data_IF_576617168177
#
_entry.id   IF_576617168177
#
_cell.length_a   1.000
_cell.length_b   1.000
_cell.length_c   1.000
_cell.angle_alpha   90.00
_cell.angle_beta   90.00
_cell.angle_gamma   90.00
#
_symmetry.space_group_name_H-M   'P 1'
#
loop_
_entity.id
_entity.type
_entity.pdbx_description
1 polymer ?
#
# COMPACT_ATOMS: atom_id res chain seq x y z
N UNK A 1 33.07 29.96 -0.15
CA UNK A 1 33.09 29.02 -1.00
C UNK A 1 31.89 28.71 -2.11
N UNK A 2 31.93 28.76 -3.19
CA UNK A 2 30.45 28.71 -3.89
C UNK A 2 30.76 26.88 -4.68
N UNK A 3 29.43 26.08 -4.14
CA UNK A 3 29.29 24.80 -5.35
C UNK A 3 28.39 25.36 -5.81
N UNK A 4 28.33 25.57 -7.13
CA UNK A 4 27.65 25.23 -8.24
C UNK A 4 28.22 24.11 -8.77
N UNK A 5 27.08 23.27 -9.25
CA UNK A 5 27.20 22.12 -10.08
C UNK A 5 25.62 21.46 -10.64
N UNK A 6 25.13 22.39 -11.71
CA UNK A 6 23.92 21.67 -12.03
C UNK A 6 24.52 19.79 -12.75
N UNK A 7 23.79 19.40 -12.99
CA UNK A 7 24.20 18.38 -13.92
C UNK A 7 22.89 17.49 -13.91
N UNK A 8 22.63 17.82 -15.56
CA UNK A 8 20.88 17.64 -16.09
C UNK A 8 20.63 16.28 -15.81
N UNK A 9 19.54 15.32 -16.56
CA UNK A 9 19.09 14.36 -17.57
C UNK A 9 19.22 13.04 -16.61
N UNK A 10 18.29 12.02 -16.21
CA UNK A 10 17.62 11.21 -16.83
C UNK A 10 16.22 11.00 -16.36
N UNK A 11 15.45 11.09 -18.00
CA UNK A 11 14.18 10.65 -18.00
C UNK A 11 13.86 9.68 -17.79
N UNK A 12 13.64 9.05 -16.94
CA UNK A 12 12.88 8.41 -16.63
C UNK A 12 11.37 8.10 -16.18
N UNK A 13 10.80 7.99 -17.85
CA UNK A 13 9.26 8.04 -17.02
C UNK A 13 8.67 6.57 -16.57
N UNK A 14 8.90 6.73 -15.52
CA UNK A 14 7.84 5.72 -14.98
C UNK A 14 6.41 6.11 -15.12
N UNK A 15 5.83 5.70 -15.94
CA UNK A 15 4.14 6.18 -16.34
C UNK A 15 3.60 5.75 -14.66
N UNK A 16 3.83 6.47 -13.93
CA UNK A 16 2.58 6.30 -12.89
C UNK A 16 1.49 6.60 -13.21
N UNK A 17 0.46 6.24 -13.95
CA UNK A 17 -0.65 6.11 -13.92
C UNK A 17 -1.02 5.91 -12.37
N UNK A 18 -1.21 6.40 -11.52
CA UNK A 18 -2.07 6.82 -10.39
C UNK A 18 -2.71 8.22 -10.52
N UNK A 19 -3.63 7.37 -11.83
CA UNK A 19 -4.85 8.26 -11.73
C UNK A 19 -5.83 8.31 -10.83
N UNK A 20 -5.78 9.31 -9.85
CA UNK A 20 -6.43 9.70 -8.54
C UNK A 20 -7.13 8.50 -7.95
N UNK A 21 -6.18 8.05 -7.19
CA UNK A 21 -6.92 6.82 -6.39
C UNK A 21 -7.58 7.49 -5.36
N UNK A 22 -9.39 6.86 -5.51
CA UNK A 22 -10.16 7.52 -4.99
C UNK A 22 -9.96 7.86 -3.45
N UNK A 23 -10.83 8.89 -2.87
CA UNK A 23 -10.49 9.01 -1.37
C UNK A 23 -10.84 8.01 -0.70
N UNK A 24 -9.53 7.15 -0.10
CA UNK A 24 -9.41 6.34 0.76
C UNK A 24 -8.80 5.27 -0.11
N UNK A 25 -8.58 4.88 -1.84
CA UNK A 25 -7.89 4.12 -2.17
C UNK A 25 -6.18 4.02 -1.89
N UNK A 26 -5.48 2.67 -1.65
CA UNK A 26 -4.43 2.82 -1.14
C UNK A 26 -3.26 1.80 -1.91
N UNK A 27 -2.46 2.25 -2.44
CA UNK A 27 -1.60 1.48 -3.11
C UNK A 27 -0.74 0.56 -2.29
N UNK A 28 -0.15 -0.73 -2.86
CA UNK A 28 0.91 -1.29 -1.86
C UNK A 28 1.96 -0.85 -0.97
N UNK A 29 2.51 0.59 -1.28
CA UNK A 29 3.52 0.99 -0.69
C UNK A 29 2.87 1.90 0.39
N UNK A 30 1.83 2.58 0.05
CA UNK A 30 1.11 3.76 1.01
C UNK A 30 -0.03 1.88 2.15
N UNK A 31 -0.36 1.19 1.87
CA UNK A 31 -0.35 0.10 3.02
C UNK A 31 0.39 -0.47 3.59
N UNK A 32 1.69 -0.40 2.83
CA UNK A 32 2.71 -1.76 3.92
C UNK A 32 3.13 -0.29 4.82
N UNK A 33 3.22 1.16 4.63
CA UNK A 33 3.68 2.23 5.11
C UNK A 33 2.67 2.31 6.34
N UNK A 34 1.34 2.03 6.33
CA UNK A 34 0.76 2.44 6.87
C UNK A 34 0.52 0.96 8.32
N UNK A 35 0.53 -0.25 7.98
CA UNK A 35 0.77 -1.08 8.70
C UNK A 35 2.09 -0.98 9.38
N UNK A 36 3.41 -0.81 8.65
CA UNK A 36 3.69 -0.59 9.70
C UNK A 36 4.22 0.04 10.64
N UNK A 37 3.72 1.48 10.57
CA UNK A 37 3.02 2.39 11.26
C UNK A 37 2.27 1.72 12.87
N UNK A 38 1.52 1.06 12.39
CA UNK A 38 0.03 0.24 13.09
C UNK A 38 0.91 -0.89 14.02
N UNK A 39 1.61 -1.44 13.39
CA UNK A 39 2.40 -2.38 13.82
C UNK A 39 3.54 -2.00 15.04
N UNK A 40 4.46 -0.85 14.67
CA UNK A 40 5.26 -0.25 15.92
C UNK A 40 4.47 0.41 16.85
N UNK A 41 3.43 1.19 16.76
CA UNK A 41 2.33 1.69 17.68
C UNK A 41 2.05 0.50 19.11
N UNK A 42 1.82 -0.85 18.09
CA UNK A 42 0.96 -1.88 19.16
C UNK A 42 2.46 -2.81 19.64
N UNK A 43 3.80 -2.57 19.38
CA UNK A 43 4.91 -3.25 20.10
C UNK A 43 4.60 -4.61 19.12
N UNK A 44 4.11 -4.64 17.92
CA UNK A 44 4.11 -6.18 17.67
C UNK A 44 5.53 -6.52 16.76
N UNK A 45 6.06 -7.75 16.15
CA UNK A 45 7.57 -7.40 15.43
C UNK A 45 6.69 -7.68 14.25
N UNK A 46 7.04 -7.19 13.47
CA UNK A 46 7.17 -6.50 11.87
C UNK A 46 7.18 -7.89 11.12
N UNK A 47 6.25 -8.01 10.22
CA UNK A 47 6.57 -9.14 9.23
C UNK A 47 5.43 -8.46 7.89
N UNK A 48 7.04 -8.27 7.31
CA UNK A 48 6.31 -7.63 5.83
C UNK A 48 5.68 -8.33 4.86
N UNK A 49 5.81 -9.87 4.30
CA UNK A 49 5.46 -11.14 3.81
C UNK A 49 3.88 -11.10 4.11
N UNK A 50 3.61 -10.89 5.89
CA UNK A 50 2.05 -11.10 5.79
C UNK A 50 1.36 -9.61 5.85
N UNK A 51 1.87 -8.83 5.75
CA UNK A 51 1.46 -7.58 5.41
C UNK A 51 1.01 -7.68 3.63
N UNK A 52 2.34 -7.86 2.82
CA UNK A 52 1.99 -7.78 1.54
C UNK A 52 1.24 -9.02 1.28
N UNK A 53 0.74 -10.10 1.38
CA UNK A 53 -0.35 -11.02 1.69
C UNK A 53 -1.42 -10.88 1.70
N UNK A 54 -1.98 -9.83 2.80
CA UNK A 54 -3.05 -9.03 2.77
C UNK A 54 -3.56 -8.17 2.20
N UNK A 55 -2.11 -7.38 1.93
CA UNK A 55 -2.45 -6.62 0.70
C UNK A 55 -2.94 -7.65 -0.98
N UNK A 56 -2.53 -8.59 -1.53
CA UNK A 56 -2.31 -9.68 -2.79
C UNK A 56 -3.88 -10.28 -1.98
N UNK A 57 -4.01 -10.32 -1.05
CA UNK A 57 -6.02 -10.82 -0.60
C UNK A 57 -6.63 -9.98 -1.09
N UNK A 58 -6.73 -8.63 -0.71
CA UNK A 58 -7.69 -7.54 -0.93
C UNK A 58 -7.72 -6.62 -1.96
N UNK A 59 -6.65 -6.71 -3.02
CA UNK A 59 -6.47 -6.35 -4.37
C UNK A 59 -6.93 -7.54 -5.20
N UNK A 60 -8.02 -7.87 -5.71
CA UNK A 60 -8.66 -8.73 -6.28
C UNK A 60 -8.43 -8.81 -7.69
N UNK A 61 -8.80 -7.62 -8.49
CA UNK A 61 -8.72 -7.56 -9.16
C UNK A 61 -7.17 -6.86 -10.04
N UNK A 62 -6.08 -7.18 -9.59
CA UNK A 62 -4.75 -6.98 -9.43
C UNK A 62 -4.40 -5.84 -10.17
N UNK A 63 -4.94 -5.12 -9.78
CA UNK A 63 -4.45 -3.31 -10.54
C UNK A 63 -3.66 -2.47 -9.42
N UNK A 64 -3.14 -3.43 -8.68
CA UNK A 64 -2.13 -2.28 -7.66
C UNK A 64 -2.76 -1.26 -6.60
N UNK A 65 -4.35 -1.49 -6.67
CA UNK A 65 -4.46 -0.28 -5.96
C UNK A 65 -5.82 -1.23 -4.58
N UNK A 66 -5.93 -1.27 -3.64
CA UNK A 66 -6.37 -1.61 -2.73
C UNK A 66 -7.81 -0.83 -2.61
N UNK A 67 -9.08 -0.87 -3.18
CA UNK A 67 -9.52 0.37 -3.13
C UNK A 67 -10.52 -0.26 -1.71
N UNK A 68 -11.29 1.17 -1.70
CA UNK A 68 -12.65 1.25 -0.76
C UNK A 68 -13.63 0.06 -0.49
N UNK A 69 -13.80 -0.26 -1.92
CA UNK A 69 -14.76 -1.49 -1.77
C UNK A 69 -14.16 -2.91 -1.71
N UNK A 70 -12.71 -3.31 -1.77
CA UNK A 70 -12.33 -4.43 -1.76
C UNK A 70 -11.94 -4.38 -0.41
N UNK A 71 -11.17 -3.31 0.12
CA UNK A 71 -11.35 -3.75 1.63
C UNK A 71 -12.53 -4.14 2.97
N UNK A 72 -13.69 -3.12 1.98
CA UNK A 72 -14.75 -3.52 3.09
C UNK A 72 -15.18 -5.19 2.70
N UNK A 73 -15.11 -5.45 1.45
CA UNK A 73 -15.42 -6.71 1.17
C UNK A 73 -14.46 -8.22 1.95
N UNK A 74 -13.02 -7.76 1.84
CA UNK A 74 -11.59 -8.14 2.71
C UNK A 74 -12.12 -8.49 4.53
N UNK A 75 -12.59 -7.55 4.69
CA UNK A 75 -13.04 -7.01 6.18
C UNK A 75 -14.13 -8.01 6.83
N UNK A 76 -14.85 -7.71 6.12
CA UNK A 76 -16.14 -8.76 5.97
C UNK A 76 -15.99 -10.30 5.79
N UNK A 77 -15.37 -10.56 4.84
CA UNK A 77 -14.84 -11.96 4.90
C UNK A 77 -13.79 -12.67 6.24
N UNK A 78 -12.79 -11.50 6.43
CA UNK A 78 -12.03 -12.20 7.95
C UNK A 78 -13.07 -12.34 9.29
N UNK A 79 -14.27 -11.19 9.02
CA UNK A 79 -14.61 -11.31 10.25
C UNK A 79 -16.20 -12.30 10.48
N UNK A 80 -16.06 -13.27 9.11
CA UNK A 80 -16.96 -14.07 9.23
C UNK A 80 -16.21 -15.17 9.31
N UNK A 81 -14.72 -15.50 8.97
CA UNK A 81 -14.10 -16.94 9.40
C UNK A 81 -13.44 -16.72 10.77
N UNK A 82 -13.62 -15.53 11.32
CA UNK A 82 -13.50 -15.23 12.56
C UNK A 82 -14.35 -15.91 13.48
N UNK A 83 -15.65 -15.85 13.23
CA UNK A 83 -16.79 -16.47 13.89
C UNK A 83 -17.04 -18.13 13.95
N UNK A 84 -16.39 -18.68 13.00
CA UNK A 84 -16.61 -20.36 13.42
C UNK A 84 -15.15 -21.02 14.20
#
# INVERSE_FOLDING_TARGET
>A
MKMNKLLTIAVMSCVATSLYAAKGDQTKDQFVAKEKAKWEEKGWKWNQAKVESNFAEMDTNKDGIASGKERQVWFKAKAAANKK
#
